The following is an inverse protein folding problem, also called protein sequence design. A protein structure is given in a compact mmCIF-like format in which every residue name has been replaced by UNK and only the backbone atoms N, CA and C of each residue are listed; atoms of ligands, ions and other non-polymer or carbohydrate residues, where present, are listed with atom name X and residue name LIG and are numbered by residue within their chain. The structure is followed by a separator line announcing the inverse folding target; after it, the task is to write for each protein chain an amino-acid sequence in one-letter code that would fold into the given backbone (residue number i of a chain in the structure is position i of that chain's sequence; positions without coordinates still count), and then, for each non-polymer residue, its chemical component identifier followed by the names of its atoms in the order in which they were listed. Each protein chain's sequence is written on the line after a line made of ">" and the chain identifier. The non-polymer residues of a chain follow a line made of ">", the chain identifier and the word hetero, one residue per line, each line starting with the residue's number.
data_IF_027542482292
#
_entry.id   IF_027542482292
#
_cell.length_a   1.000
_cell.length_b   1.000
_cell.length_c   1.000
_cell.angle_alpha   90.00
_cell.angle_beta   90.00
_cell.angle_gamma   90.00
#
_symmetry.space_group_name_H-M   'P 1'
#
loop_
_entity.id
_entity.type
_entity.pdbx_description
1 polymer ?
#
# COMPACT_ATOMS: atom_id res chain seq x y z
N UNK A 1 -28.12 -20.64 55.59
CA UNK A 1 -28.95 -19.52 55.82
C UNK A 1 -29.07 -18.79 55.01
N UNK A 2 -30.19 -18.03 54.48
CA UNK A 2 -30.84 -17.02 53.60
C UNK A 2 -29.18 -16.23 52.12
N UNK A 3 -30.20 -17.23 51.34
CA UNK A 3 -29.86 -16.89 49.66
C UNK A 3 -30.77 -15.58 49.45
N UNK A 4 -29.72 -14.43 48.64
CA UNK A 4 -30.54 -13.45 48.08
C UNK A 4 -29.87 -13.27 46.73
N UNK A 5 -30.05 -13.97 45.64
CA UNK A 5 -30.09 -13.76 44.31
C UNK A 5 -30.16 -12.00 43.77
N UNK A 6 -29.52 -11.73 42.57
CA UNK A 6 -29.84 -10.56 41.91
C UNK A 6 -30.78 -9.70 41.44
N UNK A 7 -31.59 -9.01 41.75
CA UNK A 7 -32.42 -8.08 41.35
C UNK A 7 -32.50 -7.52 39.60
N UNK A 8 -33.54 -7.86 38.72
CA UNK A 8 -33.45 -7.57 37.29
C UNK A 8 -33.81 -6.37 37.45
N UNK A 9 -33.32 -5.38 36.34
CA UNK A 9 -33.53 -4.00 36.10
C UNK A 9 -34.02 -4.09 34.84
N UNK A 10 -34.86 -3.58 34.57
CA UNK A 10 -35.88 -3.59 33.71
C UNK A 10 -35.45 -2.06 32.80
N UNK A 11 -35.76 -2.27 31.84
CA UNK A 11 -35.71 -0.64 31.35
C UNK A 11 -36.34 0.61 30.78
N UNK A 12 -36.04 1.74 31.01
CA UNK A 12 -37.26 2.76 31.20
C UNK A 12 -38.14 3.26 30.01
N UNK A 13 -38.89 3.82 30.25
CA UNK A 13 -39.74 3.87 29.26
C UNK A 13 -39.63 5.51 28.30
N UNK A 14 -39.81 5.65 27.20
CA UNK A 14 -39.36 6.86 26.32
C UNK A 14 -39.91 7.83 27.01
N UNK A 15 -39.40 9.11 26.21
CA UNK A 15 -39.98 10.59 26.11
C UNK A 15 -39.67 11.00 24.70
N UNK A 16 -40.94 11.11 23.73
CA UNK A 16 -41.14 13.05 23.46
C UNK A 16 -39.75 13.03 22.02
N UNK A 17 -40.11 12.73 21.15
CA UNK A 17 -39.47 13.17 19.76
C UNK A 17 -38.66 14.62 19.88
N UNK A 18 -37.63 14.91 18.83
CA UNK A 18 -37.71 16.39 17.87
C UNK A 18 -36.89 15.65 16.86
N UNK A 19 -36.78 16.22 15.70
CA UNK A 19 -36.67 16.01 14.25
C UNK A 19 -35.51 16.05 14.32
N UNK A 20 -34.80 14.60 13.78
CA UNK A 20 -33.16 14.82 12.94
C UNK A 20 -33.46 15.54 11.81
N UNK A 21 -32.72 16.85 11.62
CA UNK A 21 -32.23 17.74 10.51
C UNK A 21 -31.60 16.61 9.15
N UNK A 22 -31.05 16.76 8.30
CA UNK A 22 -30.77 16.71 7.44
C UNK A 22 -29.27 16.20 7.68
N UNK A 23 -28.35 15.40 7.98
CA UNK A 23 -27.01 15.42 8.30
C UNK A 23 -26.23 15.90 7.02
N UNK A 24 -25.25 16.58 7.04
CA UNK A 24 -24.50 16.82 5.62
C UNK A 24 -24.06 15.22 5.15
N UNK A 25 -24.64 15.64 4.16
CA UNK A 25 -24.29 14.76 2.87
C UNK A 25 -23.14 14.42 2.37
N UNK A 26 -22.52 13.12 2.74
CA UNK A 26 -21.13 12.66 1.99
C UNK A 26 -20.84 13.43 0.92
N UNK A 27 -19.90 14.28 1.04
CA UNK A 27 -19.12 15.07 0.08
C UNK A 27 -18.97 14.26 -1.13
N UNK A 28 -19.22 14.12 -2.23
CA UNK A 28 -19.14 13.75 -3.42
C UNK A 28 -17.16 13.93 -3.90
N UNK A 29 -16.30 12.78 -3.48
CA UNK A 29 -14.94 13.18 -3.87
C UNK A 29 -15.28 14.13 -5.43
N UNK A 30 -14.50 15.71 -4.94
CA UNK A 30 -14.44 16.57 -5.94
C UNK A 30 -13.43 15.80 -7.01
N UNK A 31 -14.12 15.57 -8.17
CA UNK A 31 -13.31 15.44 -9.37
C UNK A 31 -12.02 16.64 -9.62
N UNK A 32 -10.89 15.96 -8.89
CA UNK A 32 -9.79 16.85 -8.80
C UNK A 32 -9.12 16.56 -9.63
N UNK A 33 -8.57 17.79 -10.07
CA UNK A 33 -7.46 17.77 -11.33
C UNK A 33 -6.89 16.86 -11.00
N UNK A 34 -6.52 16.53 -12.74
CA UNK A 34 -5.61 15.35 -12.80
C UNK A 34 -4.22 15.66 -12.51
N UNK A 35 -3.65 14.95 -11.78
CA UNK A 35 -2.42 14.78 -10.87
C UNK A 35 -1.12 14.86 -11.89
N UNK A 36 -0.33 15.89 -12.07
CA UNK A 36 1.14 15.76 -12.58
C UNK A 36 2.59 16.43 -11.84
N UNK A 37 3.28 15.33 -11.14
CA UNK A 37 3.85 15.42 -9.94
C UNK A 37 5.41 16.14 -10.82
N UNK A 38 5.48 16.92 -9.62
CA UNK A 38 6.72 17.47 -9.58
C UNK A 38 7.45 16.11 -8.24
N UNK A 39 8.48 14.75 -8.72
CA UNK A 39 8.73 14.58 -7.98
C UNK A 39 10.23 14.65 -7.27
N UNK A 40 9.93 14.68 -5.32
CA UNK A 40 10.74 15.43 -4.77
C UNK A 40 11.81 14.04 -4.66
N UNK A 41 13.21 14.11 -5.11
CA UNK A 41 14.15 12.89 -4.67
C UNK A 41 15.49 13.61 -4.90
N UNK A 42 15.61 14.11 -4.38
CA UNK A 42 16.93 14.88 -3.72
C UNK A 42 18.00 14.57 -3.34
N UNK A 43 18.75 13.83 -3.75
CA UNK A 43 20.47 13.24 -3.34
C UNK A 43 19.82 11.26 -4.01
N UNK A 44 18.92 11.37 -3.51
CA UNK A 44 18.22 10.02 -4.14
C UNK A 44 17.36 9.32 -5.31
N UNK A 45 17.48 9.99 -6.66
CA UNK A 45 17.01 9.14 -7.56
C UNK A 45 17.35 8.55 -8.35
N UNK A 46 19.09 8.27 -8.04
CA UNK A 46 19.48 6.95 -8.47
C UNK A 46 19.39 5.75 -7.34
N UNK A 47 18.82 5.99 -6.40
CA UNK A 47 18.91 4.68 -5.25
C UNK A 47 17.40 4.29 -5.14
N UNK A 48 17.46 2.85 -5.53
CA UNK A 48 16.58 2.21 -5.59
C UNK A 48 15.96 1.84 -4.37
N UNK A 49 16.25 2.05 -3.22
CA UNK A 49 16.07 1.19 -2.20
C UNK A 49 14.85 2.80 -1.59
N UNK A 50 15.93 3.99 -1.95
CA UNK A 50 15.03 5.07 -0.99
C UNK A 50 14.37 5.61 -2.09
N UNK A 51 14.72 5.52 -3.01
CA UNK A 51 14.15 6.45 -4.17
C UNK A 51 13.06 5.30 -4.59
N UNK A 52 11.88 4.67 -3.76
CA UNK A 52 11.13 3.54 -4.06
C UNK A 52 9.86 4.14 -4.41
N UNK A 53 9.17 4.99 -3.85
CA UNK A 53 7.88 5.72 -4.31
C UNK A 53 8.20 6.53 -5.41
N UNK A 54 9.21 7.09 -5.95
CA UNK A 54 9.70 8.01 -7.42
C UNK A 54 9.32 6.77 -8.31
N UNK A 55 10.33 5.72 -7.90
CA UNK A 55 10.01 4.44 -8.86
C UNK A 55 8.85 3.52 -9.25
N UNK A 56 8.31 3.74 -8.04
CA UNK A 56 6.54 3.02 -8.02
C UNK A 56 5.55 4.11 -8.89
N UNK A 57 5.83 5.14 -9.01
CA UNK A 57 5.02 6.01 -9.67
C UNK A 57 5.22 6.08 -11.19
N UNK A 58 6.65 6.42 -11.27
CA UNK A 58 6.91 6.22 -12.15
C UNK A 58 6.63 4.91 -13.37
N UNK A 59 6.65 3.95 -12.87
CA UNK A 59 6.29 2.45 -13.37
C UNK A 59 4.63 2.64 -13.56
N UNK A 60 3.97 2.68 -12.66
CA UNK A 60 2.79 2.62 -12.95
C UNK A 60 1.68 3.53 -13.20
N UNK A 61 2.31 4.93 -13.10
CA UNK A 61 1.74 6.41 -13.30
C UNK A 61 2.33 6.74 -13.97
N UNK A 62 2.87 6.67 -14.88
CA UNK A 62 3.65 7.53 -16.35
C UNK A 62 3.42 8.48 -16.28
N UNK A 63 1.61 8.29 -17.14
CA UNK A 63 1.24 9.49 -17.51
C UNK A 63 1.12 10.78 -16.22
N UNK A 64 1.52 10.61 -15.24
CA UNK A 64 1.17 12.04 -14.24
C UNK A 64 2.56 12.61 -13.51
N UNK A 65 3.86 11.84 -14.39
CA UNK A 65 4.99 12.82 -13.92
C UNK A 65 5.06 13.29 -15.06
N UNK A 66 6.06 15.00 -14.40
CA UNK A 66 6.12 15.74 -15.37
C UNK A 66 7.57 15.99 -15.24
N UNK A 67 8.14 15.87 -14.13
CA UNK A 67 9.68 15.90 -13.86
C UNK A 67 9.85 15.63 -12.31
N UNK A 68 11.39 15.37 -12.11
CA UNK A 68 11.98 14.96 -10.90
C UNK A 68 12.52 15.90 -11.04
N UNK A 69 12.85 16.13 -9.34
CA UNK A 69 14.00 17.55 -9.01
C UNK A 69 14.70 16.45 -7.79
N UNK A 70 16.05 16.69 -8.34
CA UNK A 70 17.36 16.27 -7.82
C UNK A 70 18.39 17.04 -8.31
N UNK A 71 18.75 18.35 -7.33
CA UNK A 71 20.48 19.08 -8.03
C UNK A 71 21.31 18.41 -8.07
N UNK A 72 21.77 16.67 -7.51
CA UNK A 72 22.71 15.77 -7.50
C UNK A 72 22.64 15.72 -9.22
N UNK A 73 21.76 15.82 -10.05
CA UNK A 73 21.76 14.91 -11.28
C UNK A 73 21.19 16.02 -12.43
N UNK A 74 21.06 17.28 -11.79
CA UNK A 74 20.11 18.00 -12.57
C UNK A 74 20.81 18.47 -13.80
N UNK A 75 20.42 18.65 -15.09
CA UNK A 75 20.27 18.40 -16.55
C UNK A 75 20.13 16.85 -17.10
N UNK A 76 20.25 15.75 -16.54
CA UNK A 76 20.28 14.71 -16.85
C UNK A 76 18.62 13.95 -17.13
N UNK A 77 18.56 12.84 -17.46
CA UNK A 77 16.95 12.23 -17.56
C UNK A 77 17.18 10.90 -16.92
N UNK A 78 15.61 10.25 -16.28
CA UNK A 78 15.32 8.87 -15.91
C UNK A 78 14.69 8.60 -16.24
N UNK A 79 14.64 7.63 -17.14
CA UNK A 79 13.62 6.88 -18.02
C UNK A 79 12.53 8.00 -18.88
N UNK A 80 13.33 8.71 -19.54
CA UNK A 80 13.11 10.30 -20.08
C UNK A 80 12.38 11.11 -19.30
N UNK A 81 11.99 11.16 -18.30
CA UNK A 81 11.55 12.28 -17.66
C UNK A 81 12.98 13.11 -17.12
N UNK A 82 12.95 14.49 -17.32
CA UNK A 82 14.10 15.70 -17.23
C UNK A 82 13.95 15.38 -15.52
N UNK A 83 15.20 15.65 -15.60
CA UNK A 83 15.76 16.35 -13.48
C UNK A 83 16.22 17.28 -13.40
N UNK A 84 15.38 18.34 -12.70
CA UNK A 84 15.67 19.65 -12.27
C UNK A 84 16.15 19.91 -11.17
N UNK A 85 16.71 21.22 -11.17
CA UNK A 85 17.84 21.83 -10.15
C UNK A 85 16.90 22.53 -9.18
N UNK A 86 15.89 23.24 -9.54
CA UNK A 86 14.96 23.74 -8.94
C UNK A 86 13.35 23.69 -9.25
N UNK A 87 12.14 24.11 -8.08
CA UNK A 87 11.30 24.29 -8.32
C UNK A 87 10.79 24.90 -9.74
N UNK A 88 10.94 26.40 -9.79
CA UNK A 88 11.53 26.91 -11.15
C UNK A 88 11.06 26.31 -12.44
N UNK A 89 12.55 25.58 -12.68
CA UNK A 89 13.08 24.41 -13.87
C UNK A 89 11.69 23.96 -13.72
N UNK A 90 11.08 23.26 -12.90
CA UNK A 90 10.20 22.54 -13.04
C UNK A 90 8.64 22.73 -13.46
N UNK A 91 8.12 23.99 -13.68
CA UNK A 91 7.49 24.40 -13.41
C UNK A 91 7.34 24.25 -15.31
N UNK A 92 8.18 24.27 -16.07
CA UNK A 92 8.18 24.09 -17.34
C UNK A 92 7.63 23.19 -17.74
N UNK A 93 7.36 22.31 -17.08
CA UNK A 93 6.94 20.73 -17.15
C UNK A 93 5.18 20.87 -16.83
N UNK A 94 4.90 21.89 -16.43
CA UNK A 94 3.52 21.48 -15.64
C UNK A 94 2.97 20.68 -14.77
N UNK A 95 3.72 20.90 -13.46
CA UNK A 95 3.70 20.38 -12.76
C UNK A 95 2.21 20.79 -11.35
N UNK A 96 1.52 19.87 -11.38
CA UNK A 96 0.53 20.96 -10.40
C UNK A 96 0.31 20.20 -8.56
N UNK A 97 1.75 19.07 -8.80
CA UNK A 97 1.39 18.69 -7.19
C UNK A 97 2.85 18.51 -6.99
N UNK A 98 3.69 18.29 -6.03
CA UNK A 98 4.80 18.10 -5.71
C UNK A 98 4.70 16.67 -4.86
N UNK A 99 5.40 15.71 -4.87
CA UNK A 99 5.53 14.14 -4.24
C UNK A 99 6.89 14.08 -4.32
N UNK A 100 6.61 13.92 -2.30
CA UNK A 100 7.87 13.16 -1.56
C UNK A 100 8.38 12.02 -2.03
N UNK A 101 9.20 11.39 -2.95
CA UNK A 101 9.50 10.51 -3.90
C UNK A 101 10.40 9.41 -3.27
N UNK A 102 10.89 9.75 -1.90
CA UNK A 102 11.70 9.15 -1.47
C UNK A 102 11.07 8.46 0.25
N UNK A 103 11.99 7.74 0.70
CA UNK A 103 11.74 6.52 1.51
C UNK A 103 12.81 6.73 2.65
N UNK A 104 13.13 7.66 3.38
CA UNK A 104 14.17 7.94 4.62
C UNK A 104 14.24 7.07 5.48
N UNK A 105 15.31 6.53 6.06
CA UNK A 105 15.63 6.08 7.32
C UNK A 105 14.98 6.41 8.24
N UNK A 106 13.90 5.74 9.30
CA UNK A 106 13.29 6.75 10.38
C UNK A 106 11.65 7.10 9.66
N UNK A 107 11.97 7.46 8.43
CA UNK A 107 10.57 8.31 7.86
C UNK A 107 10.69 9.90 7.97
N UNK A 108 11.94 10.29 8.59
CA UNK A 108 12.28 11.87 8.34
C UNK A 108 12.88 12.41 7.34
N UNK A 109 11.96 13.86 7.11
CA UNK A 109 12.49 14.93 5.75
C UNK A 109 14.22 14.90 6.67
N UNK A 110 15.12 15.05 5.17
CA UNK A 110 16.90 15.60 5.79
C UNK A 110 16.55 17.04 5.81
N UNK A 111 17.16 17.67 6.42
CA UNK A 111 17.46 18.98 7.09
C UNK A 111 16.57 20.42 6.16
N UNK A 112 17.23 20.07 4.92
CA UNK A 112 16.82 20.93 4.02
C UNK A 112 15.58 20.81 3.10
N UNK A 113 14.73 19.73 3.08
CA UNK A 113 13.76 19.59 3.01
C UNK A 113 12.92 20.42 2.98
N UNK A 114 12.52 21.17 3.98
CA UNK A 114 11.47 21.77 4.64
C UNK A 114 11.62 23.32 3.85
N UNK A 115 12.61 23.61 3.20
CA UNK A 115 12.45 25.19 2.85
C UNK A 115 12.30 24.56 1.20
N UNK A 116 12.17 23.32 0.70
CA UNK A 116 12.02 22.53 -0.79
C UNK A 116 10.30 22.62 -0.74
N UNK A 117 9.83 22.06 0.36
CA UNK A 117 8.39 21.58 0.56
C UNK A 117 7.32 23.06 0.32
N UNK A 118 8.07 24.13 1.66
CA UNK A 118 8.08 25.33 1.17
C UNK A 118 7.70 26.32 0.02
N UNK A 119 8.70 26.08 -0.33
CA UNK A 119 8.88 26.61 -2.35
C UNK A 119 8.26 26.14 -3.46
N UNK A 120 7.95 24.85 -3.32
CA UNK A 120 7.13 23.92 -3.72
C UNK A 120 5.47 24.71 -3.48
N UNK A 121 4.98 24.98 -1.99
CA UNK A 121 3.64 25.41 -1.97
C UNK A 121 3.54 27.26 -2.49
N UNK A 122 4.60 27.47 -2.13
CA UNK A 122 4.72 29.08 -2.80
C UNK A 122 4.46 29.22 -4.32
N UNK A 123 4.77 28.23 -5.00
CA UNK A 123 5.39 27.67 -6.22
C UNK A 123 3.41 27.24 -7.02
N UNK A 124 2.33 27.61 -5.59
CA UNK A 124 0.94 26.49 -6.35
C UNK A 124 0.88 25.18 -6.33
N UNK A 125 2.07 24.39 -5.94
CA UNK A 125 1.53 22.70 -6.13
C UNK A 125 1.39 22.61 -4.75
N UNK A 126 0.56 21.69 -4.69
CA UNK A 126 0.25 21.18 -3.75
C UNK A 126 1.06 20.13 -3.40
N UNK A 127 1.02 19.54 -2.12
CA UNK A 127 2.40 18.67 -1.63
C UNK A 127 1.80 17.62 -0.76
N UNK A 128 2.51 16.27 -1.99
CA UNK A 128 1.70 14.82 -0.80
C UNK A 128 3.07 14.39 -0.47
N UNK A 129 2.83 13.84 1.01
CA UNK A 129 4.23 13.16 1.69
C UNK A 129 3.87 11.59 1.84
N UNK A 130 5.11 10.81 2.08
CA UNK A 130 4.73 9.58 2.69
C UNK A 130 5.51 9.18 3.77
N UNK A 131 6.03 9.83 4.26
CA UNK A 131 6.94 9.79 5.46
C UNK A 131 6.40 9.70 6.71
N UNK A 132 7.24 9.71 7.60
CA UNK A 132 6.10 9.45 9.16
C UNK A 132 5.83 10.70 9.79
N UNK A 133 6.87 11.55 9.29
CA UNK A 133 7.36 13.18 9.86
C UNK A 133 5.84 14.11 8.98
N UNK A 134 4.81 14.32 9.47
CA UNK A 134 3.81 14.78 8.79
C UNK A 134 4.07 16.60 7.94
N UNK A 135 3.51 16.89 7.05
CA UNK A 135 3.71 18.33 6.70
C UNK A 135 3.08 19.28 7.40
N UNK A 136 1.96 18.56 8.28
CA UNK A 136 0.72 19.20 9.30
C UNK A 136 2.12 20.14 10.50
N UNK A 137 3.12 19.43 10.39
CA UNK A 137 3.88 19.59 12.02
C UNK A 137 5.20 20.94 11.84
N UNK A 138 4.81 21.69 10.67
CA UNK A 138 5.35 22.41 9.97
C UNK A 138 4.42 23.54 9.70
N UNK A 139 4.20 24.89 11.24
CA UNK A 139 3.77 26.04 10.87
C UNK A 139 4.09 26.86 9.59
N UNK A 140 5.11 27.20 9.41
CA UNK A 140 5.28 27.36 7.94
C UNK A 140 5.04 27.03 6.92
N UNK A 141 4.99 26.35 6.87
CA UNK A 141 4.50 25.28 5.40
C UNK A 141 3.12 25.43 5.41
N UNK A 142 2.15 25.37 6.62
CA UNK A 142 1.12 25.27 7.00
C UNK A 142 0.45 26.62 6.55
N UNK A 143 0.58 27.61 6.90
CA UNK A 143 0.56 29.04 6.66
C UNK A 143 1.30 29.03 4.95
N UNK A 144 1.67 29.01 4.39
CA UNK A 144 2.64 29.18 3.17
C UNK A 144 1.49 28.68 2.14
N UNK A 145 0.91 27.27 2.60
CA UNK A 145 0.17 26.32 1.84
C UNK A 145 -1.14 27.26 1.79
N UNK A 146 -1.77 27.51 3.04
CA UNK A 146 -2.75 28.70 3.47
C UNK A 146 -3.06 30.05 2.40
N UNK A 147 -2.06 30.06 2.41
CA UNK A 147 -1.61 31.62 1.20
C UNK A 147 -1.79 31.66 0.04
N UNK A 148 -1.30 30.41 -0.47
CA UNK A 148 -1.43 29.91 -1.69
C UNK A 148 -2.71 28.98 -2.41
N UNK A 149 -3.24 28.66 -1.46
CA UNK A 149 -4.55 27.58 -2.29
C UNK A 149 -4.36 26.22 -2.28
N UNK A 150 -3.36 25.85 -1.72
CA UNK A 150 -2.56 24.33 -2.01
C UNK A 150 -2.55 23.67 -1.31
N UNK A 151 -3.02 22.49 -1.37
CA UNK A 151 -3.29 21.53 -0.42
C UNK A 151 -2.02 20.55 0.12
N UNK A 152 -1.77 20.34 1.87
CA UNK A 152 -1.24 19.67 2.14
C UNK A 152 -1.65 18.26 2.27
N UNK A 153 -1.00 17.14 1.91
CA UNK A 153 -1.74 16.01 1.99
C UNK A 153 -0.58 14.62 2.32
N UNK A 154 -0.65 14.28 3.95
CA UNK A 154 0.00 13.04 3.98
C UNK A 154 -0.61 11.84 3.90
N UNK A 155 -0.21 11.44 2.95
CA UNK A 155 -0.37 9.81 2.97
C UNK A 155 -0.41 8.89 3.56
N UNK A 156 0.24 8.99 4.94
CA UNK A 156 0.10 8.29 6.08
C UNK A 156 -0.94 8.74 7.00
N UNK A 157 -2.01 9.77 7.04
CA UNK A 157 -2.87 9.88 7.72
C UNK A 157 -3.58 8.88 7.48
N UNK A 158 -3.86 8.71 9.07
CA UNK A 158 -5.04 7.81 8.91
C UNK A 158 -6.32 8.54 8.88
N UNK A 159 -7.52 7.78 7.77
CA UNK A 159 -8.80 8.58 7.94
C UNK A 159 -9.43 8.93 9.53
N UNK A 160 -10.31 9.92 9.63
CA UNK A 160 -10.78 10.19 10.48
C UNK A 160 -12.50 9.42 10.71
N UNK A 161 -12.50 8.72 11.87
CA UNK A 161 -13.71 7.72 12.08
C UNK A 161 -13.36 6.57 12.12
N UNK A 162 -12.31 6.15 11.74
CA UNK A 162 -12.12 4.53 11.46
C UNK A 162 -12.28 3.94 13.02
N UNK A 163 -13.04 2.77 12.46
CA UNK A 163 -13.85 1.99 13.78
C UNK A 163 -13.13 0.71 13.56
N UNK A 164 -13.13 -0.80 14.45
CA UNK A 164 -12.87 -1.77 14.61
C UNK A 164 -13.68 -2.57 12.92
N UNK A 165 -13.19 -4.22 12.63
CA UNK A 165 -13.81 -4.31 11.61
C UNK A 165 -15.47 -4.92 11.87
N UNK A 166 -16.07 -4.79 11.15
CA UNK A 166 -17.38 -4.84 11.33
C UNK A 166 -17.99 -6.43 10.66
N UNK A 167 -17.00 -6.95 10.23
CA UNK A 167 -17.46 -7.80 8.62
C UNK A 167 -18.16 -7.97 7.69
N UNK A 168 -17.88 -6.04 7.13
CA UNK A 168 -18.42 -5.95 6.02
C UNK A 168 -17.65 -6.34 5.18
N UNK A 169 -16.31 -6.78 5.04
CA UNK A 169 -15.67 -7.55 4.02
C UNK A 169 -16.45 -8.93 3.62
N UNK A 170 -16.78 -9.16 4.59
CA UNK A 170 -17.50 -10.89 4.15
C UNK A 170 -18.26 -11.01 2.81
N UNK A 171 -19.07 -9.74 2.56
CA UNK A 171 -20.25 -9.34 2.18
C UNK A 171 -20.01 -8.75 0.69
N UNK A 172 -18.35 -8.58 0.51
CA UNK A 172 -18.11 -7.98 -0.41
C UNK A 172 -18.14 -9.41 -2.03
N UNK A 173 -18.73 -8.41 -3.10
CA UNK A 173 -19.24 -9.85 -3.93
C UNK A 173 -18.09 -10.31 -4.56
N UNK A 174 -16.80 -9.18 -4.63
CA UNK A 174 -15.67 -9.48 -5.34
C UNK A 174 -14.75 -10.71 -4.93
N UNK A 175 -13.92 -11.30 -5.59
CA UNK A 175 -12.71 -11.73 -5.36
C UNK A 175 -11.53 -11.35 -4.82
N UNK A 176 -11.11 -11.40 -3.23
CA UNK A 176 -10.33 -10.78 -2.62
C UNK A 176 -8.93 -11.68 -2.40
N UNK A 177 -7.75 -11.27 -2.99
CA UNK A 177 -7.07 -11.72 -3.26
C UNK A 177 -5.54 -10.91 -1.79
N UNK A 178 -4.93 -11.56 -0.85
CA UNK A 178 -4.20 -10.54 -0.78
C UNK A 178 -2.24 -10.89 -0.75
N UNK A 179 -1.43 -10.52 -1.60
CA UNK A 179 -0.36 -10.59 -1.76
C UNK A 179 -0.04 -10.61 0.14
N UNK A 180 0.99 -11.62 0.45
CA UNK A 180 1.77 -11.94 1.52
C UNK A 180 3.26 -12.04 1.31
N UNK A 181 4.37 -12.94 2.68
CA UNK A 181 5.30 -12.87 2.21
C UNK A 181 6.32 -13.42 2.91
N UNK A 182 7.44 -13.90 3.02
CA UNK A 182 8.55 -14.14 3.72
C UNK A 182 9.08 -13.20 4.48
N UNK A 183 9.01 -11.89 4.03
CA UNK A 183 9.59 -10.59 4.95
C UNK A 183 9.11 -9.29 4.50
N UNK A 184 9.77 -8.30 4.96
CA UNK A 184 9.35 -6.82 4.26
C UNK A 184 10.27 -6.52 2.90
N UNK A 185 10.20 -5.65 2.25
CA UNK A 185 10.47 -5.17 0.83
C UNK A 185 10.91 -6.27 0.01
N UNK A 186 10.52 -7.43 0.25
CA UNK A 186 10.54 -8.26 -1.22
C UNK A 186 9.53 -8.41 -2.42
N UNK A 187 8.98 -6.99 -2.36
CA UNK A 187 7.82 -6.57 -3.41
C UNK A 187 6.48 -7.08 -3.45
N UNK A 188 5.99 -6.92 -2.49
CA UNK A 188 4.54 -6.86 -2.46
C UNK A 188 3.68 -6.29 -3.06
N UNK A 189 3.67 -5.33 -3.13
CA UNK A 189 3.43 -3.83 -3.32
C UNK A 189 3.37 -4.41 -5.09
N UNK A 190 4.90 -4.28 -5.81
CA UNK A 190 4.85 -5.01 -7.03
C UNK A 190 3.98 -5.98 -7.60
N UNK A 191 3.95 -6.60 -6.70
CA UNK A 191 3.19 -8.04 -7.23
C UNK A 191 1.60 -7.76 -7.49
N UNK A 192 1.34 -7.29 -6.37
CA UNK A 192 0.42 -6.72 -6.57
C UNK A 192 -0.53 -5.78 -7.83
N UNK A 193 0.48 -4.48 -8.02
CA UNK A 193 0.33 -3.77 -9.52
C UNK A 193 0.71 -4.49 -10.59
N UNK A 194 1.65 -5.20 -10.65
CA UNK A 194 1.48 -6.64 -12.07
C UNK A 194 0.07 -7.19 -12.08
N UNK A 195 -0.06 -7.94 -11.09
CA UNK A 195 -1.11 -8.98 -11.13
C UNK A 195 -2.66 -7.98 -11.72
N UNK A 196 -2.44 -6.82 -11.16
CA UNK A 196 -3.46 -6.15 -11.29
C UNK A 196 -3.79 -5.89 -12.78
N UNK A 197 -2.82 -4.88 -13.27
CA UNK A 197 -2.28 -4.64 -14.48
C UNK A 197 -2.68 -5.70 -15.70
N UNK A 198 -2.23 -6.79 -15.24
CA UNK A 198 -2.67 -7.97 -15.86
C UNK A 198 -4.16 -8.26 -16.61
N UNK A 199 -4.65 -8.49 -15.24
CA UNK A 199 -5.86 -8.64 -15.12
C UNK A 199 -6.48 -7.28 -15.77
N UNK A 200 -6.48 -6.58 -15.39
CA UNK A 200 -7.00 -5.45 -16.44
C UNK A 200 -6.70 -5.87 -18.33
N UNK A 201 -5.70 -6.37 -18.44
CA UNK A 201 -5.16 -5.85 -19.60
C UNK A 201 -5.91 -7.12 -20.40
N UNK A 202 -6.21 -8.68 -19.90
CA UNK A 202 -7.52 -9.09 -19.95
C UNK A 202 -9.05 -9.20 -20.16
N UNK A 203 -9.32 -7.71 -19.59
CA UNK A 203 -10.90 -7.00 -19.80
C UNK A 203 -11.12 -7.17 -18.42
N UNK A 204 -10.64 -8.11 -17.25
CA UNK A 204 -10.92 -8.41 -15.83
C UNK A 204 -11.18 -6.84 -15.34
N UNK A 205 -12.35 -6.62 -14.44
CA UNK A 205 -12.56 -5.84 -13.42
C UNK A 205 -11.69 -6.23 -12.19
N UNK A 206 -10.87 -5.26 -12.36
CA UNK A 206 -9.75 -5.40 -11.06
C UNK A 206 -9.44 -4.34 -10.84
N UNK A 207 -8.84 -4.13 -8.81
CA UNK A 207 -8.54 -3.06 -8.75
C UNK A 207 -7.24 -3.16 -7.86
N UNK A 208 -7.07 -2.82 -7.83
CA UNK A 208 -5.38 -2.56 -7.26
C UNK A 208 -6.02 -2.14 -5.93
N UNK A 209 -5.78 -2.36 -4.38
CA UNK A 209 -5.84 -1.71 -3.01
C UNK A 209 -4.52 -1.89 -2.40
N UNK A 210 -4.46 -0.38 -2.51
CA UNK A 210 -3.16 0.13 -1.53
C UNK A 210 -3.13 0.01 0.15
N UNK A 211 -2.18 -0.70 0.51
CA UNK A 211 -2.41 -0.47 2.06
C UNK A 211 -1.01 0.59 2.30
N UNK A 212 -0.12 1.07 1.64
CA UNK A 212 0.81 1.77 1.86
C UNK A 212 1.46 2.89 0.99
N UNK A 213 1.87 3.89 1.93
CA UNK A 213 2.16 5.22 1.21
C UNK A 213 2.51 4.97 -0.31
N UNK A 214 3.29 4.19 -0.89
CA UNK A 214 3.62 4.71 -2.44
C UNK A 214 2.68 3.93 -3.27
N UNK A 215 1.65 2.93 -2.85
CA UNK A 215 0.32 2.56 -3.39
C UNK A 215 -0.52 3.53 -3.26
N UNK A 216 -0.96 4.31 -2.48
CA UNK A 216 -1.48 5.32 -2.32
C UNK A 216 -1.36 6.19 -3.32
N UNK A 217 0.10 6.98 -3.47
CA UNK A 217 0.51 7.55 -4.51
C UNK A 217 0.50 6.86 -6.10
N UNK A 218 0.47 5.78 -6.05
CA UNK A 218 0.15 4.92 -7.53
C UNK A 218 -0.99 5.19 -7.71
N UNK A 219 -2.35 4.68 -6.80
CA UNK A 219 -3.35 4.89 -7.48
C UNK A 219 -4.11 6.02 -6.74
N UNK A 220 -3.77 6.31 -5.97
CA UNK A 220 -4.38 7.79 -5.58
C UNK A 220 -5.80 7.75 -4.52
N UNK A 221 -5.73 6.84 -4.24
CA UNK A 221 -6.68 6.60 -3.02
C UNK A 221 -6.32 5.25 -1.75
N UNK A 222 -6.07 5.17 -0.80
CA UNK A 222 -6.48 4.22 0.16
C UNK A 222 -5.91 4.57 1.65
N UNK A 223 -5.48 3.51 2.37
CA UNK A 223 -4.93 3.71 3.67
C UNK A 223 -3.94 3.23 4.21
N UNK A 224 -2.96 4.03 4.67
CA UNK A 224 -1.87 3.10 5.04
C UNK A 224 -1.90 2.78 6.22
N UNK A 225 -1.88 1.02 6.35
CA UNK A 225 -2.51 0.95 7.22
C UNK A 225 -1.55 0.74 8.49
N UNK A 226 0.00 0.70 8.48
CA UNK A 226 1.00 0.63 9.03
C UNK A 226 0.94 1.79 9.85
N UNK A 227 0.31 3.11 9.52
CA UNK A 227 0.00 4.27 10.22
C UNK A 227 -1.39 4.72 11.26
N UNK A 228 -2.27 3.29 11.00
CA UNK A 228 -3.14 3.00 12.02
C UNK A 228 -3.33 2.25 13.60
N UNK A 229 -3.73 3.33 14.29
CA UNK A 229 -3.89 2.48 16.00
C UNK A 229 -3.94 0.81 15.89
N UNK A 230 -3.59 0.13 16.19
CA UNK A 230 -3.98 -1.29 16.20
C UNK A 230 -4.82 -1.80 16.13
N UNK A 231 -5.66 -1.47 17.11
CA UNK A 231 -7.14 -2.01 17.14
C UNK A 231 -8.33 -1.84 16.07
N UNK A 232 -7.62 -0.54 14.97
CA UNK A 232 -8.50 -0.38 13.86
C UNK A 232 -7.65 -0.60 12.61
N UNK A 233 -6.10 -1.08 12.54
CA UNK A 233 -6.08 -1.94 11.57
C UNK A 233 -6.54 -3.24 10.82
N UNK A 234 -7.49 -3.99 11.49
CA UNK A 234 -8.11 -4.80 10.74
C UNK A 234 -9.80 -4.19 10.03
N UNK A 235 -10.24 -2.86 10.64
CA UNK A 235 -11.14 -2.11 10.08
C UNK A 235 -10.80 -1.21 9.27
N UNK A 236 -9.56 -0.72 8.92
CA UNK A 236 -9.05 0.07 7.91
C UNK A 236 -9.08 -0.72 6.51
N UNK A 237 -8.57 -2.38 6.61
CA UNK A 237 -8.26 -3.36 5.71
C UNK A 237 -9.77 -3.48 5.07
N UNK A 238 -10.91 -3.59 6.18
CA UNK A 238 -12.23 -4.10 5.48
C UNK A 238 -12.70 -2.68 4.83
N UNK A 239 -12.34 -1.64 5.09
CA UNK A 239 -12.44 -0.25 4.38
C UNK A 239 -12.48 -0.14 3.33
N UNK A 240 -10.72 -0.74 2.93
CA UNK A 240 -10.17 -0.39 1.99
C UNK A 240 -10.78 -1.87 0.59
N UNK A 241 -11.31 -3.10 1.10
CA UNK A 241 -11.81 -4.06 0.24
C UNK A 241 -12.92 -3.75 -0.26
N UNK A 242 -14.07 -3.15 0.82
CA UNK A 242 -15.36 -2.35 0.45
C UNK A 242 -15.17 -1.23 -0.65
N UNK A 243 -14.41 -0.24 -0.47
CA UNK A 243 -14.33 0.86 -1.33
C UNK A 243 -13.72 0.10 -2.52
N UNK A 244 -12.43 -0.43 -2.87
CA UNK A 244 -11.91 -1.10 -4.11
C UNK A 244 -13.55 -1.74 -4.80
N UNK A 245 -14.31 -2.76 -4.01
CA UNK A 245 -15.33 -3.01 -4.88
C UNK A 245 -16.59 -2.09 -5.29
N UNK A 246 -16.85 -1.33 -4.63
CA UNK A 246 -17.50 0.24 -4.93
C UNK A 246 -17.21 0.94 -6.07
N UNK A 247 -15.45 0.80 -6.33
CA UNK A 247 -14.98 1.33 -7.56
C UNK A 247 -15.23 0.53 -8.56
N UNK A 248 -15.63 -0.74 -8.68
CA UNK A 248 -16.08 -1.92 -9.67
C UNK A 248 -15.08 -2.54 -9.73
N UNK A 249 -14.46 -2.92 -8.88
CA UNK A 249 -13.27 -4.18 -8.82
C UNK A 249 -14.20 -5.17 -8.46
N UNK A 250 -14.05 -6.55 -9.40
CA UNK A 250 -14.47 -7.72 -9.27
C UNK A 250 -13.54 -8.99 -8.48
N UNK A 251 -12.19 -8.07 -8.99
CA UNK A 251 -10.74 -9.09 -8.59
C UNK A 251 -10.20 -7.86 -7.58
N UNK A 252 -9.83 -8.29 -6.24
CA UNK A 252 -9.40 -6.92 -5.86
C UNK A 252 -7.74 -7.34 -4.83
N UNK A 253 -7.05 -7.02 -5.82
CA UNK A 253 -5.44 -6.97 -5.47
C UNK A 253 -5.08 -6.51 -4.28
N UNK A 254 -5.32 -7.29 -3.06
CA UNK A 254 -4.65 -6.09 -1.78
C UNK A 254 -3.66 -5.97 -1.66
N UNK A 255 -2.47 -4.68 -1.56
CA UNK A 255 -1.19 -5.02 -1.21
C UNK A 255 -1.27 -5.61 0.53
N UNK A 256 -0.10 -6.66 0.33
CA UNK A 256 0.47 -6.84 1.47
C UNK A 256 1.00 -6.28 2.40
N UNK A 257 2.01 -5.53 3.53
CA UNK A 257 2.51 -5.30 4.08
C UNK A 257 3.29 -6.23 6.03
N UNK A 258 4.56 -6.32 6.44
CA UNK A 258 4.64 -6.91 7.44
C UNK A 258 5.43 -7.88 6.30
N UNK A 259 5.46 -9.27 7.87
CA UNK A 259 5.21 -10.55 7.44
C UNK A 259 5.23 -11.59 8.67
N UNK A 260 4.20 -12.68 8.22
CA UNK A 260 4.07 -13.32 10.05
C UNK A 260 5.37 -13.48 10.62
N UNK A 261 6.30 -13.82 9.93
CA UNK A 261 7.76 -14.39 10.64
C UNK A 261 8.25 -13.09 10.84
N UNK A 262 7.96 -11.89 10.83
CA UNK A 262 8.94 -10.75 11.07
C UNK A 262 8.67 -10.37 12.66
N UNK A 263 9.30 -10.46 13.10
CA UNK A 263 9.29 -9.97 14.64
C UNK A 263 8.69 -8.45 15.09
N UNK A 264 8.94 -7.76 13.77
CA UNK A 264 8.73 -6.09 14.33
C UNK A 264 7.63 -5.74 13.48
N UNK A 265 6.63 -6.61 12.41
CA UNK A 265 5.69 -5.87 11.92
C UNK A 265 4.75 -7.22 11.77
N UNK A 266 4.88 -8.22 12.28
CA UNK A 266 3.38 -9.22 12.21
C UNK A 266 2.16 -8.75 12.33
N UNK A 267 2.37 -8.41 13.29
CA UNK A 267 1.19 -7.73 13.55
C UNK A 267 0.10 -7.16 12.42
N UNK A 268 0.65 -6.19 11.60
CA UNK A 268 -0.13 -5.35 10.34
C UNK A 268 -0.06 -6.32 9.24
N UNK A 269 0.38 -7.43 9.54
CA UNK A 269 0.01 -8.84 8.46
C UNK A 269 -1.03 -9.33 8.66
N UNK A 270 -1.13 -9.55 10.25
CA UNK A 270 -2.33 -10.19 10.81
C UNK A 270 -3.64 -9.08 10.87
N UNK A 271 -3.46 -7.93 10.85
CA UNK A 271 -4.29 -6.90 10.98
C UNK A 271 -5.00 -7.23 9.34
N UNK A 272 -4.35 -6.92 7.85
CA UNK A 272 -4.66 -7.40 6.96
C UNK A 272 -4.86 -8.66 6.23
N UNK A 273 -4.59 -9.43 6.89
CA UNK A 273 -5.01 -11.08 6.79
C UNK A 273 -6.99 -11.19 7.35
N UNK A 274 -7.23 -10.45 8.85
CA UNK A 274 -8.45 -10.60 9.08
C UNK A 274 -9.43 -9.59 8.76
N UNK A 275 -8.94 -8.48 8.28
CA UNK A 275 -9.86 -6.85 8.14
C UNK A 275 -9.85 -7.56 6.16
N UNK A 276 -9.08 -7.85 5.55
CA UNK A 276 -9.59 -7.87 4.04
C UNK A 276 -10.30 -9.23 3.69
N UNK A 277 -10.34 -10.11 4.50
CA UNK A 277 -10.98 -11.23 4.52
C UNK A 277 -10.77 -12.42 3.27
N UNK A 278 -9.68 -12.13 3.16
CA UNK A 278 -8.95 -12.84 1.62
C UNK A 278 -9.55 -13.69 1.23
N UNK A 279 -10.21 -14.23 0.21
CA UNK A 279 -10.29 -15.74 -0.75
C UNK A 279 -9.18 -16.24 -0.79
N UNK A 280 -8.26 -15.79 -1.74
CA UNK A 280 -6.97 -16.23 -2.14
C UNK A 280 -5.47 -15.56 -1.33
N UNK A 281 -4.43 -15.93 -0.79
CA UNK A 281 -3.05 -15.65 -1.08
C UNK A 281 -2.16 -15.72 -2.45
N UNK A 282 -1.60 -15.10 -2.22
CA UNK A 282 -0.06 -14.62 -3.62
C UNK A 282 0.94 -14.37 -2.28
N UNK A 283 2.01 -15.90 -1.86
CA UNK A 283 3.04 -15.76 -1.11
C UNK A 283 4.05 -15.00 -2.14
N UNK A 284 4.68 -13.88 -1.59
CA UNK A 284 5.78 -13.55 -2.23
C UNK A 284 7.31 -14.05 -1.37
N UNK A 285 8.30 -13.81 -2.30
CA UNK A 285 9.67 -14.37 -1.68
C UNK A 285 10.84 -13.69 -2.75
N UNK A 286 12.06 -13.24 -1.57
CA UNK A 286 13.38 -12.70 -2.55
C UNK A 286 14.03 -13.98 -2.47
N UNK A 287 14.27 -14.17 -3.71
CA UNK A 287 15.67 -15.51 -4.15
C UNK A 287 17.00 -15.16 -3.45
N UNK A 288 17.09 -16.07 -2.48
CA UNK A 288 18.06 -15.87 -1.93
C UNK A 288 18.32 -15.12 -0.55
N UNK A 289 17.20 -14.59 -0.04
CA UNK A 289 17.48 -14.00 1.12
C UNK A 289 16.47 -15.31 1.99
N UNK A 290 17.80 -15.49 2.80
CA UNK A 290 17.44 -16.50 4.05
C UNK A 290 16.83 -15.89 5.76
N UNK A 291 17.02 -14.54 5.72
CA UNK A 291 16.95 -14.17 7.17
C UNK A 291 16.25 -13.39 7.49
N UNK A 292 15.29 -12.77 7.87
CA UNK A 292 14.34 -11.67 8.21
C UNK A 292 15.05 -10.29 8.23
N UNK A 293 15.07 -9.31 7.20
CA UNK A 293 15.98 -8.27 7.11
C UNK A 293 15.66 -7.29 8.24
N UNK A 294 16.70 -6.46 9.33
CA UNK A 294 16.39 -5.45 10.26
C UNK A 294 15.51 -5.77 11.57
N UNK A 295 15.28 -6.75 11.50
CA UNK A 295 15.22 -7.03 12.83
C UNK A 295 16.58 -7.49 13.88
N UNK A 296 16.42 -7.24 14.56
CA UNK A 296 17.18 -6.83 15.84
C UNK A 296 17.51 -8.43 16.61
N UNK A 297 18.43 -8.61 17.54
CA UNK A 297 18.15 -9.43 18.57
C UNK A 297 18.86 -10.83 17.97
N UNK A 298 19.41 -10.99 16.77
CA UNK A 298 20.12 -11.92 16.25
C UNK A 298 19.75 -12.63 15.31
N UNK A 299 20.05 -13.86 14.47
CA UNK A 299 19.39 -14.32 13.55
C UNK A 299 18.01 -14.87 13.16
N UNK A 300 17.34 -14.03 12.36
CA UNK A 300 15.66 -14.79 12.42
C UNK A 300 15.91 -15.50 11.17
N UNK A 301 15.90 -16.70 10.37
CA UNK A 301 16.03 -17.04 9.90
C UNK A 301 14.26 -17.48 9.07
N UNK A 302 14.34 -17.71 8.25
CA UNK A 302 12.84 -17.49 6.70
C UNK A 302 12.94 -19.07 6.74
N UNK A 303 11.57 -19.33 7.68
CA UNK A 303 11.36 -21.08 7.15
C UNK A 303 10.98 -21.02 5.56
N UNK A 304 10.86 -22.59 5.27
CA UNK A 304 10.75 -22.78 3.40
C UNK A 304 9.37 -22.20 3.18
N UNK A 305 9.39 -22.37 1.79
CA UNK A 305 8.09 -21.74 1.04
C UNK A 305 6.74 -22.75 1.48
N UNK A 306 7.02 -24.02 1.54
CA UNK A 306 5.75 -25.20 2.29
C UNK A 306 5.14 -24.71 3.54
N UNK A 307 6.37 -23.99 4.43
CA UNK A 307 5.41 -23.85 5.86
C UNK A 307 5.16 -22.39 5.74
N UNK A 308 5.72 -21.52 5.11
CA UNK A 308 5.15 -20.51 5.08
C UNK A 308 3.58 -20.03 4.43
N UNK A 309 3.44 -20.83 3.54
CA UNK A 309 1.87 -21.33 2.91
C UNK A 309 0.93 -21.86 4.08
N UNK A 310 1.81 -23.08 4.80
CA UNK A 310 0.85 -23.44 5.81
C UNK A 310 0.53 -22.57 6.46
N UNK A 311 1.43 -21.65 7.54
CA UNK A 311 1.30 -20.64 8.11
C UNK A 311 0.29 -19.88 7.83
N UNK A 312 0.08 -19.15 6.57
CA UNK A 312 -0.44 -18.21 5.94
C UNK A 312 -1.77 -18.76 6.03
N UNK A 313 -1.93 -19.96 5.21
CA UNK A 313 -3.29 -20.92 5.52
C UNK A 313 -3.90 -20.79 6.66
N UNK A 314 -3.15 -21.39 7.53
CA UNK A 314 -3.79 -21.45 9.29
C UNK A 314 -4.47 -20.28 9.53
N UNK A 315 -4.13 -19.15 9.57
CA UNK A 315 -4.15 -17.99 9.91
C UNK A 315 -5.54 -17.11 9.13
N UNK A 316 -5.97 -18.03 8.33
CA UNK A 316 -7.17 -17.39 7.90
C UNK A 316 -8.05 -17.00 8.65
N UNK A 317 -9.50 -16.82 8.29
CA UNK A 317 -10.78 -16.44 9.49
C UNK A 317 -10.96 -18.13 9.27
N UNK A 318 -11.57 -18.75 10.09
CA UNK A 318 -12.42 -19.74 9.54
C UNK A 318 -13.40 -19.99 8.89
N UNK A 319 -14.83 -18.39 8.98
CA UNK A 319 -15.34 -18.25 8.39
C UNK A 319 -15.20 -17.80 6.83
N UNK A 320 -13.81 -17.86 6.35
CA UNK A 320 -13.50 -17.69 5.02
C UNK A 320 -12.31 -18.02 4.77
N UNK A 321 -12.17 -19.42 5.18
CA UNK A 321 -10.09 -20.17 5.20
C UNK A 321 -10.18 -19.73 3.44
N UNK A 322 -8.67 -18.99 3.64
CA UNK A 322 -8.42 -18.88 1.83
C UNK A 322 -6.79 -19.68 2.19
N UNK A 323 -6.77 -19.95 0.71
CA UNK A 323 -5.67 -20.72 0.34
C UNK A 323 -4.30 -20.37 -0.07
N UNK A 324 -3.54 -20.52 -0.65
CA UNK A 324 -1.93 -19.69 -1.51
C UNK A 324 -2.42 -20.01 -2.84
N UNK A 325 -2.82 -19.27 -3.51
CA UNK A 325 -2.93 -19.84 -5.21
C UNK A 325 -1.04 -19.92 -5.87
N UNK A 326 -0.41 -18.89 -5.87
CA UNK A 326 0.70 -19.44 -6.12
C UNK A 326 1.54 -18.81 -6.10
N UNK A 327 2.97 -18.79 -5.97
CA UNK A 327 4.29 -18.20 -5.49
C UNK A 327 4.81 -17.45 -6.33
N UNK A 328 5.25 -15.85 -5.84
CA UNK A 328 5.67 -14.49 -6.14
C UNK A 328 6.73 -14.86 -6.39
N UNK A 329 7.75 -14.88 -7.04
CA UNK A 329 9.11 -14.62 -6.58
C UNK A 329 9.94 -13.60 -7.61
N UNK A 330 10.81 -12.71 -6.35
CA UNK A 330 11.35 -11.72 -6.70
C UNK A 330 12.97 -11.88 -7.17
N UNK A 331 13.27 -12.34 -8.55
CA UNK A 331 14.14 -12.34 -8.76
C UNK A 331 15.61 -11.81 -9.24
N UNK A 332 15.28 -10.15 -8.97
CA UNK A 332 16.25 -9.18 -9.45
C UNK A 332 17.60 -9.72 -9.22
N UNK A 333 18.19 -10.33 -7.94
CA UNK A 333 19.49 -10.45 -7.59
C UNK A 333 20.29 -11.21 -8.48
N UNK A 334 19.67 -11.99 -9.25
CA UNK A 334 19.93 -13.55 -10.09
C UNK A 334 19.97 -13.20 -11.53
N UNK A 335 20.99 -13.99 -12.14
CA UNK A 335 20.50 -14.25 -13.55
C UNK A 335 19.41 -14.90 -13.95
N UNK A 336 18.77 -14.90 -15.51
CA UNK A 336 17.97 -15.85 -15.63
C UNK A 336 17.93 -17.43 -15.67
N UNK A 337 19.03 -17.75 -15.71
CA UNK A 337 19.02 -19.55 -15.14
C UNK A 337 18.66 -19.56 -13.80
N UNK A 338 19.52 -19.11 -13.31
CA UNK A 338 19.02 -19.00 -11.48
C UNK A 338 17.69 -18.94 -11.40
N UNK A 339 16.93 -17.61 -12.05
CA UNK A 339 15.69 -17.35 -11.51
C UNK A 339 14.66 -18.65 -12.02
N UNK A 340 14.74 -19.16 -13.40
CA UNK A 340 13.95 -20.52 -13.90
C UNK A 340 14.29 -21.19 -12.88
N UNK A 341 15.93 -21.73 -12.49
CA UNK A 341 15.58 -22.67 -11.30
C UNK A 341 15.01 -22.44 -9.89
N UNK A 342 15.33 -21.07 -9.39
CA UNK A 342 14.27 -21.09 -7.96
C UNK A 342 13.19 -20.92 -8.51
N UNK A 343 12.40 -20.94 -9.99
CA UNK A 343 10.58 -21.51 -9.92
C UNK A 343 10.45 -22.90 -9.80
N UNK A 344 11.29 -23.38 -10.48
CA UNK A 344 11.11 -25.01 -10.45
C UNK A 344 11.01 -25.93 -9.01
N UNK A 345 12.25 -24.89 -8.49
CA UNK A 345 12.25 -25.49 -6.80
C UNK A 345 11.44 -25.36 -6.34
N UNK A 346 10.82 -23.75 -6.31
CA UNK A 346 9.78 -23.19 -5.40
C UNK A 346 8.41 -24.69 -6.37
N UNK A 347 8.09 -24.53 -7.14
CA UNK A 347 7.23 -25.22 -7.59
C UNK A 347 7.65 -26.80 -7.03
N UNK A 348 8.46 -27.31 -6.86
CA UNK A 348 8.46 -28.69 -6.14
C UNK A 348 8.92 -28.53 -4.88
N UNK A 349 9.14 -27.98 -4.35
CA UNK A 349 8.89 -27.71 -2.94
C UNK A 349 6.77 -27.39 -2.49
N UNK A 350 6.64 -26.82 -2.98
CA UNK A 350 5.19 -26.00 -2.63
C UNK A 350 4.22 -27.11 -3.11
N UNK A 351 4.18 -27.51 -4.75
CA UNK A 351 3.44 -27.90 -5.50
C UNK A 351 2.03 -26.55 -6.17
N UNK A 352 2.37 -25.44 -6.11
CA UNK A 352 1.86 -24.62 -5.95
C UNK A 352 3.09 -23.67 -7.87
N UNK A 353 2.12 -23.24 -8.73
CA UNK A 353 2.27 -22.38 -10.01
C UNK A 353 3.54 -20.97 -9.03
N UNK A 354 4.92 -21.28 -9.39
CA UNK A 354 5.70 -19.84 -8.78
C UNK A 354 5.81 -19.49 -10.39
N UNK A 355 6.14 -17.95 -10.53
CA UNK A 355 6.79 -16.97 -11.28
C UNK A 355 7.37 -15.54 -10.57
N UNK A 356 8.14 -15.07 -11.63
CA UNK A 356 8.72 -13.43 -11.18
C UNK A 356 7.79 -12.52 -12.47
N UNK A 357 6.59 -11.88 -11.80
CA UNK A 357 5.89 -11.62 -12.68
C UNK A 357 6.52 -10.10 -12.93
N UNK A 358 7.65 -9.93 -12.45
CA UNK A 358 8.41 -8.79 -13.41
C UNK A 358 9.17 -8.45 -14.26
N UNK A 359 9.55 -10.14 -14.04
CA UNK A 359 10.51 -10.12 -15.21
C UNK A 359 10.15 -11.39 -16.22
N UNK A 360 9.28 -12.21 -16.67
CA UNK A 360 8.77 -13.17 -17.07
C UNK A 360 6.61 -12.69 -17.42
N UNK A 361 6.59 -11.78 -16.78
CA UNK A 361 4.97 -11.39 -16.43
C UNK A 361 4.39 -12.25 -15.94
N UNK A 362 2.89 -11.34 -15.24
CA UNK A 362 2.05 -11.94 -14.25
C UNK A 362 1.02 -12.83 -14.94
N UNK A 363 1.51 -13.33 -16.35
CA UNK A 363 0.63 -14.35 -16.39
C UNK A 363 -0.11 -15.40 -16.12
N UNK A 364 0.52 -16.03 -15.38
CA UNK A 364 0.69 -17.53 -15.26
C UNK A 364 0.31 -17.14 -13.54
N UNK A 365 0.76 -16.14 -12.97
CA UNK A 365 0.05 -15.95 -11.37
C UNK A 365 -1.07 -16.16 -11.37
N UNK A 366 -1.63 -14.86 -12.93
CA UNK A 366 -3.14 -14.51 -13.05
C UNK A 366 -4.07 -15.55 -13.09
N UNK A 367 -3.48 -16.47 -14.01
CA UNK A 367 -4.28 -18.12 -14.28
C UNK A 367 -4.46 -18.90 -13.25
N UNK A 368 -3.39 -19.08 -12.40
CA UNK A 368 -3.23 -19.83 -11.31
C UNK A 368 -4.04 -19.04 -10.16
N UNK A 369 -4.31 -17.68 -9.95
CA UNK A 369 -5.94 -17.40 -8.78
C UNK A 369 -7.06 -17.53 -9.72
N UNK A 370 -7.17 -17.07 -10.74
CA UNK A 370 -8.19 -17.48 -11.32
C UNK A 370 -9.10 -18.20 -11.43
N UNK A 371 -7.89 -19.61 -12.12
CA UNK A 371 -8.32 -21.33 -11.84
C UNK A 371 -8.81 -21.61 -10.25
N UNK A 372 -8.80 -20.82 -9.32
CA UNK A 372 -9.55 -21.11 -7.86
C UNK A 372 -10.72 -19.98 -7.58
N UNK A 373 -10.56 -19.26 -8.50
CA UNK A 373 -12.33 -18.34 -8.48
C UNK A 373 -13.46 -19.35 -8.85
N UNK A 374 -13.87 -19.67 -7.73
CA UNK A 374 -15.04 -20.51 -8.09
C UNK A 374 -16.60 -19.49 -8.02
#
# INVERSE_FOLDING_TARGET
>A
MSNTGPESIGPPAGSGGAGAGPGPAGGAAGQGREKRYLILAEGYSHDPLYGKTMRGVMRYRPETVAAILDTTRAGESENGWPIVATVEEALAFGPNTALVGVVTQGGHFPADWRALLRSCAAAGLDVENGLHVRLTDDPVLVETAAQHGVELRDLRAPPVGLSTATGANMAVPGTIVLTVGSDCAIGKMTVSCELDLEARRRGIRSEFVPTGQTGIAIAGWGIAVDAVVADFIAGAAEQLVVEGSERGGELLWVEGQGSLVNPVYSGVTLGLVHGSAPHLFVLCHEVGRTEIEGAGGGPHPIPGLRELVELHERIALPARPAKVACIALNTRHVDEAAARRAIAEAEAETGLPADDPVRFGAGRLVDAVLARVT
#
